data_IF_710146741661
#
_entry.id   IF_710146741661
#
_cell.length_a   1.000
_cell.length_b   1.000
_cell.length_c   1.000
_cell.angle_alpha   90.00
_cell.angle_beta   90.00
_cell.angle_gamma   90.00
#
_symmetry.space_group_name_H-M   'P 1'
#
loop_
_entity.id
_entity.type
_entity.pdbx_description
1 polymer ?
#
# COMPACT_ATOMS: atom_id res chain seq x y z
N UNK A 1 -17.68 48.74 58.18
CA UNK A 1 -17.69 49.44 57.23
C UNK A 1 -16.25 48.76 56.20
N UNK A 2 -16.25 48.30 55.71
CA UNK A 2 -15.05 47.62 54.46
C UNK A 2 -15.13 47.94 53.58
N UNK A 3 -14.13 49.16 53.38
CA UNK A 3 -13.85 49.27 51.73
C UNK A 3 -13.41 48.88 50.37
N UNK A 4 -14.22 48.41 49.64
CA UNK A 4 -14.44 47.66 48.22
C UNK A 4 -13.67 48.33 47.27
N UNK A 5 -12.12 47.44 47.53
CA UNK A 5 -11.36 47.93 46.47
C UNK A 5 -12.03 47.14 45.04
N UNK A 6 -12.14 48.56 44.19
CA UNK A 6 -12.46 48.48 42.79
C UNK A 6 -11.36 48.15 42.04
N UNK A 7 -11.74 46.72 41.39
CA UNK A 7 -10.58 45.97 40.33
C UNK A 7 -10.06 47.26 39.48
N UNK A 8 -8.51 47.31 39.22
CA UNK A 8 -7.88 48.51 38.67
C UNK A 8 -8.42 47.85 36.84
N UNK A 9 -9.35 49.19 35.86
CA UNK A 9 -9.61 48.65 34.49
C UNK A 9 -8.68 48.76 33.92
N UNK A 10 -8.34 47.38 33.18
CA UNK A 10 -7.28 47.03 32.30
C UNK A 10 -7.37 48.27 31.23
N UNK A 11 -6.58 48.83 30.70
CA UNK A 11 -6.53 49.66 29.41
C UNK A 11 -5.66 48.98 28.53
N UNK A 12 -6.70 48.29 27.40
CA UNK A 12 -6.28 47.83 26.30
C UNK A 12 -5.12 48.27 25.37
N UNK A 13 -4.98 49.75 25.01
CA UNK A 13 -3.90 50.32 24.57
C UNK A 13 -2.37 49.77 25.50
N UNK A 14 -2.39 50.33 26.53
CA UNK A 14 -1.33 49.56 27.22
C UNK A 14 -1.29 47.91 27.41
N UNK A 15 -1.87 47.37 27.18
CA UNK A 15 -1.80 46.10 26.67
C UNK A 15 -1.43 45.88 25.38
N UNK A 16 -1.93 46.27 24.74
CA UNK A 16 -1.61 46.39 23.13
C UNK A 16 -0.12 46.89 22.86
N UNK A 17 0.37 47.71 23.40
CA UNK A 17 1.84 48.49 23.39
C UNK A 17 2.82 47.59 24.14
N UNK A 18 2.58 46.65 25.20
CA UNK A 18 3.67 45.94 25.79
C UNK A 18 3.71 44.04 25.22
N UNK A 19 2.12 43.82 24.07
CA UNK A 19 2.41 42.54 23.77
C UNK A 19 3.78 43.07 22.24
N UNK A 20 3.48 43.86 21.66
CA UNK A 20 3.72 44.51 20.79
C UNK A 20 5.34 44.46 21.24
N UNK A 21 5.63 45.70 22.07
CA UNK A 21 7.37 45.54 22.57
C UNK A 21 7.74 43.97 22.47
N UNK A 22 7.10 42.70 22.85
CA UNK A 22 7.41 41.87 23.76
C UNK A 22 7.61 40.64 22.25
N UNK A 23 6.61 41.25 21.18
CA UNK A 23 6.59 40.03 20.14
C UNK A 23 7.82 41.09 19.03
N UNK A 24 8.18 41.86 19.15
CA UNK A 24 9.58 42.67 18.36
C UNK A 24 10.91 41.96 19.08
N UNK A 25 10.62 42.09 20.28
CA UNK A 25 12.29 41.38 21.17
C UNK A 25 12.04 39.63 21.10
N UNK A 26 11.09 39.52 20.80
CA UNK A 26 11.04 37.37 19.62
C UNK A 26 11.76 37.50 18.84
N UNK A 27 11.24 38.43 17.86
CA UNK A 27 11.78 38.25 16.13
C UNK A 27 13.35 38.35 16.18
N UNK A 28 14.44 39.24 17.31
CA UNK A 28 15.24 39.71 17.36
C UNK A 28 16.01 38.63 18.38
N UNK A 29 15.51 37.37 18.83
CA UNK A 29 15.85 36.25 19.51
C UNK A 29 16.13 35.12 18.79
N UNK A 30 17.26 34.39 18.52
CA UNK A 30 17.34 32.51 18.03
C UNK A 30 16.70 31.81 19.28
N UNK A 31 15.17 31.24 18.61
CA UNK A 31 14.90 29.90 19.35
C UNK A 31 15.58 28.78 18.93
N UNK A 32 15.92 27.37 19.92
CA UNK A 32 16.34 26.46 20.00
C UNK A 32 14.83 25.65 20.01
N UNK A 33 14.76 24.52 19.51
CA UNK A 33 13.47 23.67 19.53
C UNK A 33 13.86 22.18 18.54
N UNK A 34 13.37 21.19 19.40
CA UNK A 34 13.21 20.26 18.20
C UNK A 34 11.78 20.00 17.37
N UNK A 35 12.24 19.59 16.11
CA UNK A 35 11.28 19.90 15.15
C UNK A 35 10.97 18.39 14.25
N UNK A 36 9.64 17.83 14.31
CA UNK A 36 9.30 16.54 13.94
C UNK A 36 8.72 16.75 12.58
N UNK A 37 8.60 15.99 11.45
CA UNK A 37 7.93 16.08 9.98
C UNK A 37 6.89 16.58 10.34
N UNK A 38 6.24 17.63 9.92
CA UNK A 38 4.98 18.79 9.85
C UNK A 38 4.31 19.00 11.25
N UNK A 39 5.30 19.21 11.92
CA UNK A 39 5.57 19.99 13.61
C UNK A 39 5.66 21.56 12.88
N UNK A 40 4.90 21.99 14.02
CA UNK A 40 5.43 23.69 14.55
C UNK A 40 6.40 23.85 15.62
N UNK A 41 6.98 24.70 15.43
CA UNK A 41 7.72 25.28 17.20
C UNK A 41 6.54 26.19 18.21
N UNK A 42 6.60 25.80 18.97
CA UNK A 42 5.79 26.67 19.87
C UNK A 42 6.25 26.94 21.11
N UNK A 43 6.50 28.17 21.42
CA UNK A 43 7.61 28.99 22.27
C UNK A 43 6.36 29.93 23.02
N UNK A 44 6.86 30.23 24.46
CA UNK A 44 5.48 30.51 25.64
C UNK A 44 6.55 32.49 25.39
N UNK A 45 5.87 33.48 25.69
CA UNK A 45 6.60 34.66 25.97
C UNK A 45 5.57 35.74 26.21
N UNK A 46 5.98 36.19 27.83
CA UNK A 46 4.75 37.00 28.65
C UNK A 46 3.06 36.22 28.49
N UNK A 47 3.91 35.17 28.97
CA UNK A 47 2.18 33.96 28.60
C UNK A 47 1.43 33.93 27.59
N UNK A 48 1.75 34.65 26.47
CA UNK A 48 1.25 34.16 25.26
C UNK A 48 2.18 32.69 24.50
N UNK A 49 1.25 32.13 23.63
CA UNK A 49 1.57 30.85 22.83
C UNK A 49 2.32 31.24 21.32
N UNK A 50 3.11 31.70 20.61
CA UNK A 50 3.46 32.08 19.79
C UNK A 50 3.95 30.56 18.61
N UNK A 51 3.53 30.61 17.46
CA UNK A 51 3.48 28.81 16.72
C UNK A 51 4.19 29.46 15.60
N UNK A 52 5.21 29.02 15.36
CA UNK A 52 5.85 29.26 14.27
C UNK A 52 6.37 27.86 12.99
N UNK A 53 5.86 28.22 11.74
CA UNK A 53 6.06 26.88 10.75
C UNK A 53 7.39 27.43 10.32
N UNK A 54 8.73 26.34 10.02
CA UNK A 54 9.98 26.89 9.51
C UNK A 54 9.24 26.98 7.71
N UNK A 55 10.34 28.16 7.29
CA UNK A 55 10.00 27.91 6.10
C UNK A 55 11.16 26.85 5.02
N UNK A 56 11.88 26.07 5.43
CA UNK A 56 12.01 25.27 4.29
C UNK A 56 12.11 23.49 5.59
N UNK A 57 12.15 22.90 4.95
CA UNK A 57 11.98 21.63 5.82
C UNK A 57 13.17 21.28 6.58
N UNK A 58 12.66 20.76 7.68
CA UNK A 58 13.62 20.48 8.69
C UNK A 58 13.42 19.32 10.24
N UNK A 59 14.29 18.42 9.96
CA UNK A 59 13.93 17.53 11.30
C UNK A 59 14.51 17.38 12.08
N UNK A 60 14.66 17.24 13.50
CA UNK A 60 15.87 17.15 14.42
C UNK A 60 15.91 18.54 15.27
N UNK A 61 17.35 19.10 15.81
CA UNK A 61 17.40 19.75 17.10
C UNK A 61 17.66 21.07 15.84
N UNK A 62 17.21 22.34 15.99
CA UNK A 62 17.35 23.40 14.78
C UNK A 62 17.04 24.59 15.87
N UNK A 63 18.24 25.43 15.23
CA UNK A 63 18.21 26.68 15.32
C UNK A 63 17.35 27.90 14.24
N UNK A 64 16.19 28.78 15.05
CA UNK A 64 15.78 28.93 13.93
C UNK A 64 15.34 30.92 14.52
N UNK A 65 15.48 31.36 13.53
CA UNK A 65 15.26 32.84 14.16
C UNK A 65 13.65 33.18 13.35
N UNK A 66 13.03 34.04 13.98
CA UNK A 66 11.35 34.41 13.74
C UNK A 66 11.90 35.36 12.91
N UNK A 67 11.42 34.96 11.53
CA UNK A 67 11.12 36.07 10.44
C UNK A 67 9.89 37.21 10.69
N UNK A 68 8.47 36.45 10.68
CA UNK A 68 7.31 37.57 11.01
C UNK A 68 6.66 36.35 12.40
N UNK A 69 5.04 36.66 12.37
CA UNK A 69 4.70 36.43 13.76
C UNK A 69 4.29 34.58 12.97
N UNK A 70 4.38 34.17 12.27
CA UNK A 70 4.04 32.80 11.99
C UNK A 70 4.96 32.08 11.54
N UNK A 71 6.16 32.29 10.91
CA UNK A 71 7.28 32.03 10.20
C UNK A 71 8.71 32.01 10.58
N UNK A 72 9.52 31.29 10.62
CA UNK A 72 10.85 31.10 11.24
C UNK A 72 12.22 30.39 10.26
N UNK A 73 12.80 31.18 9.68
CA UNK A 73 14.23 30.84 9.22
C UNK A 73 14.74 29.88 10.05
N UNK A 74 15.16 29.13 9.15
CA UNK A 74 16.22 27.65 9.68
C UNK A 74 17.81 28.28 9.57
N UNK A 75 18.70 28.18 10.34
CA UNK A 75 19.44 28.60 10.32
C UNK A 75 20.74 27.29 10.80
N UNK A 76 20.21 26.48 11.24
CA UNK A 76 21.04 25.47 11.41
C UNK A 76 20.68 24.63 11.85
N UNK A 77 21.67 23.54 12.38
CA UNK A 77 21.08 22.50 13.26
C UNK A 77 22.04 22.42 14.80
N UNK A 78 21.09 22.77 15.67
CA UNK A 78 22.00 23.04 17.31
C UNK A 78 23.02 22.67 17.40
N UNK A 79 23.90 23.22 18.51
CA UNK A 79 24.95 22.30 18.56
C UNK A 79 24.68 21.15 19.84
N UNK A 80 25.68 20.48 20.13
CA UNK A 80 24.88 19.40 21.22
C UNK A 80 25.17 19.97 22.62
N UNK A 81 25.85 21.34 22.83
CA UNK A 81 26.01 21.75 24.34
C UNK A 81 24.67 22.71 24.46
N UNK A 82 23.91 23.64 23.12
CA UNK A 82 22.63 24.10 22.60
C UNK A 82 21.54 23.01 23.42
N UNK A 83 21.93 21.66 23.04
CA UNK A 83 20.75 20.59 22.83
C UNK A 83 20.94 20.19 24.18
N UNK A 84 21.66 19.97 24.79
CA UNK A 84 21.94 19.75 26.34
C UNK A 84 21.31 20.57 27.16
N UNK A 85 21.29 21.53 26.94
CA UNK A 85 21.02 23.01 27.73
C UNK A 85 19.44 23.09 27.85
N UNK A 86 18.85 23.22 26.32
CA UNK A 86 17.43 22.80 26.18
C UNK A 86 16.85 21.70 27.36
N UNK A 87 17.34 20.55 26.80
CA UNK A 87 17.19 19.26 27.50
C UNK A 87 17.00 19.01 28.79
N UNK A 88 17.86 20.02 29.42
CA UNK A 88 17.83 19.75 30.87
C UNK A 88 16.89 21.10 31.72
N UNK A 89 15.91 21.43 31.10
CA UNK A 89 14.84 22.28 31.23
C UNK A 89 13.76 21.07 31.78
N UNK A 90 13.76 19.73 31.13
CA UNK A 90 12.76 18.82 31.34
C UNK A 90 13.56 17.46 32.33
N UNK A 91 12.42 16.78 33.03
CA UNK A 91 12.33 15.85 33.80
C UNK A 91 13.22 14.91 33.14
N UNK A 92 13.81 14.56 33.92
CA UNK A 92 14.49 12.68 33.18
C UNK A 92 13.77 12.04 33.62
N UNK A 93 13.58 11.11 32.18
CA UNK A 93 13.05 9.56 32.88
C UNK A 93 14.03 8.63 31.99
N UNK A 94 14.43 7.18 32.53
CA UNK A 94 15.30 6.37 32.47
C UNK A 94 14.37 5.49 31.35
N UNK A 95 14.68 4.76 30.32
CA UNK A 95 13.94 3.54 29.51
C UNK A 95 15.12 2.79 28.63
N UNK A 96 14.49 1.97 28.63
CA UNK A 96 14.95 0.74 27.48
C UNK A 96 14.72 1.00 25.40
N UNK A 97 15.65 1.27 25.38
CA UNK A 97 14.94 1.16 23.75
C UNK A 97 14.54 -0.25 23.32
N UNK A 98 13.38 -0.24 22.46
CA UNK A 98 13.15 -1.79 21.73
C UNK A 98 13.02 -1.41 20.31
N UNK A 99 13.10 -0.92 19.58
CA UNK A 99 12.81 -0.81 17.87
C UNK A 99 12.17 0.24 17.38
N UNK A 100 12.91 0.57 16.02
CA UNK A 100 13.02 2.01 15.72
C UNK A 100 11.34 2.01 15.41
N UNK A 101 10.50 3.13 15.46
CA UNK A 101 9.36 3.21 14.46
C UNK A 101 9.61 3.41 12.68
N UNK A 102 8.76 3.00 12.13
CA UNK A 102 8.93 3.19 10.58
C UNK A 102 9.65 4.39 10.13
N UNK A 103 10.52 4.23 9.85
CA UNK A 103 11.46 5.56 9.13
C UNK A 103 10.11 6.81 8.10
N UNK A 104 9.35 6.31 7.52
CA UNK A 104 8.12 6.65 6.24
C UNK A 104 6.93 8.31 7.77
N UNK A 105 7.21 7.55 9.13
CA UNK A 105 6.22 8.48 9.48
C UNK A 105 6.83 9.65 10.44
N UNK A 106 7.94 9.08 11.39
CA UNK A 106 8.61 9.79 12.00
C UNK A 106 10.11 9.35 12.02
N UNK A 107 11.20 9.76 11.78
CA UNK A 107 12.89 9.36 11.45
C UNK A 107 12.96 10.14 12.52
N UNK A 108 14.01 8.64 13.12
CA UNK A 108 14.38 8.98 14.16
C UNK A 108 13.43 8.73 15.55
N UNK A 109 12.60 8.37 15.34
CA UNK A 109 11.70 7.73 16.74
C UNK A 109 11.77 6.00 17.38
N UNK A 110 12.02 5.91 18.09
CA UNK A 110 11.78 4.57 18.63
C UNK A 110 11.30 4.30 19.82
N UNK A 111 10.76 2.92 19.74
CA UNK A 111 9.51 2.28 20.78
C UNK A 111 10.40 2.30 21.95
N UNK A 112 10.04 2.55 22.93
CA UNK A 112 11.09 2.63 24.78
C UNK A 112 10.37 1.82 25.52
N UNK A 113 9.94 0.98 26.87
CA UNK A 113 9.73 0.64 27.84
C UNK A 113 10.56 1.72 28.79
N UNK A 114 10.19 2.04 29.97
CA UNK A 114 10.19 2.99 31.43
C UNK A 114 11.52 1.82 31.84
N UNK A 115 12.13 2.11 32.16
CA UNK A 115 13.01 1.19 32.68
C UNK A 115 12.85 1.08 34.59
N UNK A 116 11.67 2.41 34.75
CA UNK A 116 11.38 2.03 36.29
C UNK A 116 10.25 2.54 36.38
N UNK A 117 8.97 1.13 36.03
CA UNK A 117 7.91 1.57 35.54
C UNK A 117 6.98 2.37 36.97
N UNK A 118 7.80 1.94 38.13
CA UNK A 118 6.86 3.15 39.70
C UNK A 118 7.62 4.23 39.07
N UNK A 119 8.42 4.86 39.07
CA UNK A 119 8.77 6.10 38.50
C UNK A 119 7.84 6.54 37.58
N UNK A 120 7.99 5.99 36.57
CA UNK A 120 7.86 6.66 35.35
C UNK A 120 5.93 6.79 35.58
N UNK A 121 5.06 5.99 36.33
CA UNK A 121 3.60 5.84 36.42
C UNK A 121 3.85 7.22 37.67
N UNK A 122 4.66 7.43 38.44
CA UNK A 122 4.37 8.52 39.54
C UNK A 122 4.31 9.76 39.21
N UNK A 123 5.93 10.41 38.16
CA UNK A 123 6.12 11.38 37.59
C UNK A 123 5.57 11.68 36.27
N UNK A 124 4.92 10.50 35.29
CA UNK A 124 4.57 11.26 34.08
C UNK A 124 3.71 9.93 33.84
N UNK A 125 2.68 9.49 34.58
CA UNK A 125 1.47 8.39 34.47
C UNK A 125 1.76 7.70 33.39
N UNK A 126 3.10 7.25 33.01
CA UNK A 126 2.96 5.97 32.04
C UNK A 126 3.37 4.40 32.83
N UNK A 127 2.42 3.63 32.42
CA UNK A 127 2.62 2.01 32.84
C UNK A 127 3.96 1.86 32.06
N UNK A 128 3.81 0.03 31.89
CA UNK A 128 4.34 -0.86 31.27
C UNK A 128 4.47 -0.95 29.82
N UNK A 129 3.50 -0.36 29.42
CA UNK A 129 3.35 -0.16 27.80
C UNK A 129 4.45 0.89 26.99
N UNK A 130 5.11 0.13 25.85
CA UNK A 130 5.97 0.93 24.86
C UNK A 130 5.34 2.11 24.87
N UNK A 131 6.33 3.42 24.71
CA UNK A 131 6.06 4.72 24.64
C UNK A 131 6.94 5.44 23.35
N UNK A 132 7.02 6.18 22.54
CA UNK A 132 7.85 6.92 21.79
C UNK A 132 8.93 7.78 22.09
N UNK A 133 10.18 7.59 21.93
CA UNK A 133 11.31 8.29 21.80
C UNK A 133 11.52 9.25 20.81
N UNK A 134 11.83 10.59 20.75
CA UNK A 134 11.71 10.86 19.78
C UNK A 134 13.34 11.26 19.18
N UNK A 135 13.67 11.44 17.99
CA UNK A 135 15.15 12.43 17.62
C UNK A 135 15.96 11.42 18.59
N UNK A 136 16.35 9.65 19.03
CA UNK A 136 17.22 9.04 18.82
C UNK A 136 17.90 9.14 17.33
N UNK A 137 19.44 9.59 18.43
CA UNK A 137 20.34 9.53 17.30
C UNK A 137 21.38 8.12 17.15
N UNK A 138 21.58 7.30 16.59
CA UNK A 138 22.43 6.07 16.27
C UNK A 138 23.60 6.53 16.69
N UNK A 139 24.29 7.45 16.13
CA UNK A 139 25.56 7.94 16.32
C UNK A 139 26.09 8.17 17.39
N UNK A 140 24.47 8.39 18.27
CA UNK A 140 25.07 9.19 19.87
C UNK A 140 24.60 8.06 20.52
N UNK A 141 24.84 6.52 20.26
CA UNK A 141 24.48 5.45 20.64
C UNK A 141 23.00 4.69 21.32
N UNK A 142 21.93 5.72 20.39
CA UNK A 142 20.20 5.12 20.12
C UNK A 142 20.53 3.86 19.43
N UNK A 143 20.55 2.59 20.31
CA UNK A 143 20.49 1.01 20.23
C UNK A 143 19.64 0.93 20.28
N UNK A 144 18.59 -0.98 19.59
CA UNK A 144 18.39 -1.44 20.71
C UNK A 144 18.44 -2.18 22.18
N UNK A 145 18.05 -2.05 23.17
CA UNK A 145 18.07 -2.33 24.57
C UNK A 145 18.85 -1.22 24.96
N UNK A 146 19.68 -0.59 24.11
CA UNK A 146 20.21 0.08 25.09
C UNK A 146 19.10 1.53 26.48
N UNK A 147 20.03 1.09 27.16
CA UNK A 147 19.21 2.27 28.68
C UNK A 147 19.91 3.66 28.22
N UNK A 148 18.81 3.93 28.17
CA UNK A 148 18.96 5.79 27.44
C UNK A 148 18.26 6.54 28.34
N UNK A 149 18.64 8.05 28.89
CA UNK A 149 18.07 8.71 29.20
C UNK A 149 17.05 9.74 28.29
N UNK A 150 15.71 9.62 28.62
CA UNK A 150 14.54 10.62 27.82
C UNK A 150 14.10 11.96 28.66
N UNK A 151 13.80 12.87 28.20
CA UNK A 151 13.46 13.92 28.26
C UNK A 151 12.26 14.25 28.35
N UNK A 152 11.29 14.51 29.60
CA UNK A 152 9.84 14.63 29.16
C UNK A 152 9.03 16.25 29.39
N UNK A 153 8.76 16.27 27.92
CA UNK A 153 8.12 17.75 27.54
C UNK A 153 6.02 16.82 27.73
N UNK A 154 5.73 17.65 28.60
CA UNK A 154 4.32 17.07 28.61
C UNK A 154 4.62 15.71 28.14
N UNK A 155 3.65 15.13 27.06
CA UNK A 155 3.47 13.95 26.10
C UNK A 155 5.01 13.38 25.51
N UNK A 156 5.42 14.34 25.42
CA UNK A 156 6.70 14.22 24.38
C UNK A 156 7.95 13.75 25.05
N UNK A 157 8.62 12.55 24.66
CA UNK A 157 10.10 12.07 25.20
C UNK A 157 11.07 12.35 23.99
N UNK A 158 12.01 13.17 24.64
CA UNK A 158 13.50 13.37 23.35
C UNK A 158 14.30 12.79 24.32
N UNK A 159 15.07 12.54 22.75
CA UNK A 159 16.27 11.24 23.29
C UNK A 159 17.41 12.19 23.75
N UNK A 160 17.72 12.31 24.92
CA UNK A 160 19.55 12.70 25.65
C UNK A 160 20.57 12.13 24.88
N UNK A 161 20.71 10.96 25.34
CA UNK A 161 21.85 9.74 25.34
C UNK A 161 21.66 8.76 25.89
N UNK A 162 22.56 8.03 26.08
CA UNK A 162 22.84 6.91 26.71
C UNK A 162 23.03 7.11 28.09
N UNK A 163 22.43 6.07 28.77
CA UNK A 163 22.70 6.19 30.47
C UNK A 163 23.96 5.52 30.60
N UNK A 164 24.97 6.71 31.08
CA UNK A 164 26.16 6.22 31.17
C UNK A 164 26.50 5.47 32.54
N UNK A 165 25.57 4.88 33.58
CA UNK A 165 25.23 4.29 34.66
C UNK A 165 24.73 3.14 33.99
N UNK A 166 24.69 2.29 33.02
CA UNK A 166 24.41 1.63 32.36
C UNK A 166 24.88 0.50 32.14
N UNK A 167 24.66 -0.53 32.98
CA UNK A 167 25.89 -1.81 32.67
C UNK A 167 25.53 -2.64 30.94
N UNK A 168 26.71 -1.99 29.89
CA UNK A 168 26.63 -2.05 28.67
C UNK A 168 26.35 -3.80 28.28
N UNK A 169 26.56 -4.67 29.35
CA UNK A 169 26.42 -6.22 28.96
C UNK A 169 25.50 -7.04 29.03
N UNK A 170 24.01 -5.67 29.65
CA UNK A 170 22.97 -6.43 29.44
C UNK A 170 22.42 -5.88 28.37
N UNK A 171 22.69 -4.98 27.77
CA UNK A 171 21.97 -4.76 26.10
C UNK A 171 22.87 -5.42 25.14
N UNK A 172 23.56 -5.66 25.55
CA UNK A 172 24.35 -6.97 24.05
C UNK A 172 23.91 -8.20 24.28
N UNK A 173 23.58 -8.31 25.74
CA UNK A 173 23.58 -9.79 26.04
C UNK A 173 21.81 -10.35 25.42
N UNK A 174 20.80 -9.02 25.48
CA UNK A 174 19.99 -9.00 25.16
C UNK A 174 19.79 -8.90 23.49
N UNK A 175 20.49 -8.15 22.94
CA UNK A 175 20.41 -8.46 21.60
C UNK A 175 20.94 -9.62 21.13
N UNK A 176 21.87 -9.84 21.37
CA UNK A 176 22.44 -11.75 21.17
C UNK A 176 20.96 -12.25 21.30
N UNK A 177 20.58 -12.91 22.96
CA UNK A 177 19.23 -13.38 22.91
C UNK A 177 17.94 -13.03 22.11
N UNK A 178 17.94 -11.86 21.40
CA UNK A 178 16.84 -11.65 20.54
C UNK A 178 17.12 -11.89 19.19
N UNK A 179 18.03 -12.40 18.82
CA UNK A 179 18.81 -13.01 17.49
C UNK A 179 18.40 -14.41 17.59
N UNK A 180 18.88 -15.43 18.64
CA UNK A 180 18.15 -16.39 19.45
C UNK A 180 16.81 -16.77 18.73
N UNK A 181 16.30 -17.86 18.04
CA UNK A 181 14.99 -18.35 17.84
C UNK A 181 14.65 -19.08 19.52
N UNK A 182 15.59 -19.64 19.83
CA UNK A 182 14.95 -20.44 20.90
C UNK A 182 14.54 -19.68 22.45
N UNK A 183 14.42 -20.13 23.45
CA UNK A 183 13.79 -19.34 24.94
C UNK A 183 14.70 -19.43 25.69
N UNK A 184 15.29 -18.39 25.72
CA UNK A 184 16.58 -18.04 26.67
C UNK A 184 15.81 -18.69 28.09
N UNK A 185 15.54 -19.87 28.81
CA UNK A 185 15.78 -20.35 29.94
C UNK A 185 16.23 -19.60 31.30
N UNK A 186 17.46 -19.41 30.75
CA UNK A 186 18.40 -18.81 31.83
C UNK A 186 18.58 -17.57 30.77
N UNK A 187 17.91 -15.93 32.08
CA UNK A 187 18.65 -14.89 31.97
C UNK A 187 20.06 -14.38 32.52
N UNK A 188 20.70 -13.21 32.04
CA UNK A 188 21.58 -13.07 32.42
C UNK A 188 21.14 -12.15 34.13
N UNK A 189 22.17 -12.74 34.86
CA UNK A 189 22.08 -12.55 36.18
C UNK A 189 22.09 -10.86 36.81
N UNK A 190 21.23 -10.24 37.22
CA UNK A 190 21.48 -8.87 37.15
C UNK A 190 20.43 -8.11 36.30
N UNK A 191 19.67 -9.10 35.32
CA UNK A 191 18.79 -7.72 34.28
C UNK A 191 17.30 -7.58 35.25
N UNK A 192 16.78 -6.22 35.17
CA UNK A 192 15.94 -6.13 35.44
C UNK A 192 14.16 -6.26 34.98
N UNK A 193 13.57 -5.75 35.93
CA UNK A 193 12.36 -6.43 35.25
C UNK A 193 11.94 -5.83 33.51
N UNK A 194 12.09 -4.75 33.58
CA UNK A 194 11.73 -4.08 32.26
C UNK A 194 12.76 -4.24 31.26
N UNK A 195 13.88 -4.75 31.31
CA UNK A 195 14.91 -5.27 30.27
C UNK A 195 14.31 -6.25 29.99
N UNK A 196 14.10 -7.81 30.55
CA UNK A 196 12.85 -9.05 30.46
C UNK A 196 12.08 -8.54 29.52
N UNK A 197 11.12 -7.28 30.38
CA UNK A 197 10.03 -6.98 29.41
C UNK A 197 10.14 -6.66 28.21
N UNK A 198 11.56 -5.75 28.29
CA UNK A 198 11.99 -5.56 26.70
C UNK A 198 11.99 -6.61 25.64
N UNK A 199 12.92 -7.46 26.42
CA UNK A 199 12.77 -8.70 25.61
C UNK A 199 11.27 -9.40 24.58
N UNK A 200 11.18 -9.48 25.77
CA UNK A 200 9.38 -9.84 25.51
C UNK A 200 8.50 -9.55 24.03
N UNK A 201 8.81 -7.74 24.61
CA UNK A 201 8.22 -7.13 23.62
C UNK A 201 8.78 -7.06 22.39
N UNK A 202 9.88 -7.03 22.01
CA UNK A 202 10.74 -7.60 21.23
C UNK A 202 10.27 -9.04 20.35
N UNK A 203 10.37 -9.81 21.00
CA UNK A 203 9.59 -11.43 20.17
C UNK A 203 7.83 -10.89 19.90
N UNK A 204 7.47 -10.29 20.87
CA UNK A 204 5.77 -10.14 20.02
C UNK A 204 5.74 -9.30 19.24
N UNK A 205 6.67 -8.36 18.52
CA UNK A 205 6.62 -7.72 17.69
C UNK A 205 7.09 -8.39 16.30
N UNK A 206 8.38 -8.78 16.53
CA UNK A 206 8.50 -9.79 15.35
C UNK A 206 7.71 -10.95 14.67
N UNK A 207 7.06 -11.25 15.78
CA UNK A 207 6.08 -12.15 15.36
C UNK A 207 4.96 -11.44 14.63
N UNK A 208 4.35 -10.68 15.14
CA UNK A 208 3.63 -9.23 14.76
C UNK A 208 3.73 -9.09 12.68
N UNK A 209 5.29 -8.68 12.55
CA UNK A 209 5.97 -8.53 11.61
C UNK A 209 5.93 -9.73 10.06
N UNK A 210 6.03 -10.81 11.00
CA UNK A 210 6.19 -12.00 10.62
C UNK A 210 4.61 -12.35 9.88
N UNK A 211 3.96 -12.65 10.59
CA UNK A 211 2.31 -12.91 10.52
C UNK A 211 1.35 -12.05 9.34
N UNK A 212 2.28 -10.46 9.86
CA UNK A 212 1.60 -9.58 8.66
C UNK A 212 2.06 -9.48 7.07
N UNK A 213 3.41 -9.95 7.30
CA UNK A 213 4.36 -10.33 6.11
C UNK A 213 3.73 -11.57 5.27
N UNK A 214 3.55 -12.70 6.50
CA UNK A 214 2.37 -14.07 5.81
C UNK A 214 1.15 -13.54 4.89
N UNK A 215 0.45 -12.59 5.68
CA UNK A 215 -0.96 -12.35 4.97
C UNK A 215 -0.76 -11.52 3.94
N UNK A 216 0.05 -10.54 3.89
CA UNK A 216 0.34 -9.58 2.43
C UNK A 216 0.93 -10.95 1.40
N UNK A 217 1.72 -11.84 1.77
CA UNK A 217 2.23 -12.73 0.67
C UNK A 217 0.87 -13.69 0.34
N UNK A 218 0.09 -14.27 1.17
CA UNK A 218 -1.29 -14.66 0.86
C UNK A 218 -2.40 -13.99 -0.07
N UNK A 219 -2.23 -12.77 0.37
CA UNK A 219 -3.21 -12.04 -0.85
C UNK A 219 -2.57 -12.09 -1.71
N UNK A 220 -1.63 -11.52 -2.16
CA UNK A 220 -0.53 -10.73 -3.30
C UNK A 220 -0.88 -12.62 -4.53
N UNK A 221 -0.81 -13.63 -4.09
CA UNK A 221 -0.85 -15.03 -4.65
C UNK A 221 -2.06 -15.30 -4.99
N UNK A 222 -3.31 -15.08 -3.41
CA UNK A 222 -4.56 -14.72 -4.33
C UNK A 222 -5.18 -14.34 -5.35
N UNK A 223 -4.83 -12.98 -5.23
CA UNK A 223 -4.51 -11.72 -6.05
C UNK A 223 -4.60 -12.49 -7.83
N UNK A 224 -2.87 -12.83 -7.81
CA UNK A 224 -2.46 -13.56 -8.50
C UNK A 224 -3.44 -14.69 -9.39
N UNK A 225 -3.41 -15.54 -8.49
CA UNK A 225 -4.65 -16.98 -8.78
C UNK A 225 -5.63 -16.21 -9.61
N UNK A 226 -6.34 -15.04 -8.95
CA UNK A 226 -7.32 -14.74 -9.66
C UNK A 226 -7.43 -13.88 -10.52
N UNK A 227 -6.36 -13.42 -11.12
CA UNK A 227 -5.89 -12.72 -12.35
C UNK A 227 -5.74 -13.82 -13.38
N UNK A 228 -5.07 -14.65 -12.99
CA UNK A 228 -5.04 -16.20 -14.02
C UNK A 228 -6.22 -16.70 -14.54
N UNK A 229 -7.15 -16.93 -13.39
CA UNK A 229 -8.40 -17.44 -13.67
C UNK A 229 -9.14 -16.48 -14.82
N UNK A 230 -9.18 -15.35 -14.27
CA UNK A 230 -9.73 -14.25 -15.48
C UNK A 230 -9.58 -14.13 -16.60
N UNK A 231 -7.72 -14.37 -16.75
CA UNK A 231 -7.28 -14.43 -17.87
C UNK A 231 -7.64 -15.33 -18.69
N UNK A 232 -7.84 -16.60 -18.37
CA UNK A 232 -7.49 -17.98 -19.39
C UNK A 232 -9.34 -18.24 -19.16
N UNK A 233 -10.21 -17.80 -18.72
CA UNK A 233 -12.10 -17.00 -18.77
C UNK A 233 -12.06 -16.55 -20.09
N UNK A 234 -11.08 -15.12 -20.01
CA UNK A 234 -11.14 -13.97 -21.33
C UNK A 234 -10.53 -14.69 -22.09
N UNK A 235 -9.86 -15.72 -22.80
CA UNK A 235 -9.10 -16.50 -23.74
C UNK A 235 -10.25 -17.33 -24.26
N UNK A 236 -10.84 -18.38 -23.21
CA UNK A 236 -11.89 -19.11 -23.77
C UNK A 236 -13.24 -18.63 -24.11
N UNK A 237 -13.56 -17.34 -23.75
CA UNK A 237 -14.74 -16.95 -24.25
C UNK A 237 -14.49 -15.94 -25.48
N UNK A 238 -13.21 -15.41 -25.73
CA UNK A 238 -12.89 -14.79 -27.11
C UNK A 238 -12.45 -15.82 -28.01
N UNK A 239 -11.69 -17.36 -27.89
CA UNK A 239 -11.94 -18.58 -28.69
C UNK A 239 -13.74 -18.64 -29.26
N UNK A 240 -14.41 -19.03 -28.15
CA UNK A 240 -15.49 -19.15 -28.05
C UNK A 240 -16.51 -18.14 -29.45
N UNK A 241 -16.62 -16.97 -28.73
CA UNK A 241 -16.88 -15.93 -30.03
C UNK A 241 -16.43 -15.73 -31.20
N UNK A 242 -15.09 -16.12 -31.33
CA UNK A 242 -14.62 -16.56 -32.47
C UNK A 242 -14.85 -17.34 -33.61
N UNK A 243 -15.12 -18.81 -32.76
CA UNK A 243 -15.59 -20.22 -33.53
C UNK A 243 -17.34 -19.15 -33.74
N UNK A 244 -18.16 -18.86 -32.53
CA UNK A 244 -19.57 -18.89 -32.96
C UNK A 244 -19.58 -17.61 -34.56
N UNK A 245 -18.88 -16.86 -34.42
CA UNK A 245 -18.52 -15.70 -35.28
C UNK A 245 -18.27 -16.25 -36.75
N UNK A 246 -17.63 -17.24 -37.03
CA UNK A 246 -16.73 -17.68 -37.96
C UNK A 246 -18.55 -18.57 -38.59
N UNK A 247 -18.83 -19.73 -37.29
CA UNK A 247 -19.58 -20.48 -38.21
C UNK A 247 -21.05 -19.50 -38.74
N UNK A 248 -21.37 -18.22 -38.10
CA UNK A 248 -21.77 -17.31 -38.43
C UNK A 248 -21.84 -16.61 -39.78
N UNK A 249 -20.66 -16.26 -40.08
CA UNK A 249 -20.29 -16.04 -41.38
C UNK A 249 -20.41 -17.21 -42.75
N UNK A 250 -20.44 -18.66 -42.16
CA UNK A 250 -20.33 -19.13 -43.07
C UNK A 250 -21.77 -19.83 -43.16
N UNK A 251 -22.44 -19.71 -42.43
CA UNK A 251 -24.58 -19.83 -42.45
C UNK A 251 -24.69 -18.85 -43.31
N UNK A 252 -24.38 -17.58 -43.04
CA UNK A 252 -24.50 -16.70 -44.00
C UNK A 252 -24.42 -16.71 -45.38
N UNK A 253 -22.99 -16.86 -45.59
CA UNK A 253 -22.39 -17.73 -47.39
C UNK A 253 -22.86 -18.62 -47.85
N UNK A 254 -23.43 -19.38 -46.88
CA UNK A 254 -24.42 -20.48 -47.13
C UNK A 254 -25.67 -20.06 -47.89
N UNK A 255 -26.69 -19.40 -46.66
CA UNK A 255 -27.75 -18.90 -47.13
C UNK A 255 -28.05 -18.05 -48.57
N UNK A 256 -26.84 -17.26 -48.24
CA UNK A 256 -27.01 -16.48 -49.87
C UNK A 256 -26.77 -17.00 -51.14
N UNK A 257 -25.38 -18.24 -51.34
CA UNK A 257 -25.57 -18.96 -52.41
C UNK A 257 -26.57 -19.70 -52.54
N UNK A 258 -27.55 -20.37 -51.66
CA UNK A 258 -28.37 -21.19 -51.75
C UNK A 258 -29.84 -20.16 -52.52
N UNK A 259 -29.84 -18.78 -51.61
CA UNK A 259 -30.71 -17.96 -51.65
C UNK A 259 -31.46 -17.44 -53.66
N UNK A 260 -29.72 -17.43 -53.85
CA UNK A 260 -29.69 -16.97 -55.17
C UNK A 260 -29.81 -17.67 -56.51
N UNK A 261 -30.28 -19.44 -56.06
CA UNK A 261 -30.86 -20.17 -56.80
C UNK A 261 -32.46 -20.84 -56.01
N UNK A 262 -33.25 -19.90 -55.48
CA UNK A 262 -34.47 -19.97 -54.85
C UNK A 262 -34.39 -21.37 -53.83
N UNK A 263 -33.22 -21.68 -53.19
CA UNK A 263 -32.91 -22.93 -52.25
C UNK A 263 -33.18 -21.96 -50.96
N UNK A 264 -33.34 -22.60 -49.73
CA UNK A 264 -33.80 -22.65 -48.74
C UNK A 264 -32.68 -23.79 -47.90
N UNK A 265 -31.36 -23.15 -46.86
CA UNK A 265 -30.74 -23.58 -46.08
C UNK A 265 -31.28 -24.41 -44.53
N UNK A 266 -31.24 -25.76 -44.42
CA UNK A 266 -31.69 -26.48 -43.63
C UNK A 266 -31.15 -26.24 -42.63
N UNK A 267 -30.06 -27.34 -42.66
CA UNK A 267 -28.56 -27.04 -41.87
C UNK A 267 -27.61 -27.63 -42.32
N UNK A 268 -26.37 -27.28 -41.47
CA UNK A 268 -24.86 -27.66 -41.97
C UNK A 268 -23.85 -28.39 -41.05
N UNK A 269 -23.15 -29.18 -41.59
CA UNK A 269 -21.94 -29.78 -40.42
C UNK A 269 -20.80 -29.90 -41.07
N UNK A 270 -19.65 -29.45 -40.15
CA UNK A 270 -18.50 -29.78 -40.56
C UNK A 270 -17.80 -30.54 -40.69
N UNK A 271 -17.35 -31.27 -41.51
CA UNK A 271 -16.24 -32.46 -41.27
C UNK A 271 -15.06 -31.81 -41.19
N UNK A 272 -14.04 -32.53 -40.40
CA UNK A 272 -13.09 -31.74 -40.27
C UNK A 272 -11.86 -32.68 -40.84
N UNK A 273 -10.61 -32.46 -41.17
CA UNK A 273 -9.63 -33.33 -41.78
C UNK A 273 -8.96 -34.37 -40.85
N UNK A 274 -8.50 -35.66 -40.95
CA UNK A 274 -7.77 -36.06 -39.90
C UNK A 274 -6.54 -35.06 -39.36
N UNK A 275 -6.15 -33.87 -40.05
CA UNK A 275 -4.93 -32.96 -39.28
C UNK A 275 -6.10 -31.46 -38.44
N UNK A 276 -7.31 -31.74 -38.12
CA UNK A 276 -7.94 -30.81 -37.44
C UNK A 276 -8.19 -29.85 -38.61
N UNK A 277 -7.98 -29.64 -40.01
CA UNK A 277 -8.57 -28.61 -40.78
C UNK A 277 -9.89 -28.67 -41.19
N UNK A 278 -10.61 -27.63 -41.65
CA UNK A 278 -11.54 -27.65 -42.07
C UNK A 278 -11.37 -28.56 -43.72
N UNK A 279 -12.12 -29.67 -43.13
CA UNK A 279 -11.85 -30.95 -44.67
C UNK A 279 -13.43 -30.57 -45.86
N UNK A 280 -14.02 -31.23 -45.33
CA UNK A 280 -15.77 -30.82 -46.41
C UNK A 280 -16.69 -30.53 -45.13
N UNK A 281 -17.71 -29.23 -46.02
CA UNK A 281 -18.91 -29.35 -45.13
C UNK A 281 -20.00 -30.37 -45.93
N UNK A 282 -21.24 -30.62 -45.13
CA UNK A 282 -22.06 -30.97 -45.60
C UNK A 282 -23.68 -30.30 -45.15
N UNK A 283 -24.13 -29.85 -46.39
CA UNK A 283 -25.08 -28.72 -46.58
C UNK A 283 -26.21 -29.98 -46.72
N UNK A 284 -27.28 -29.22 -45.89
CA UNK A 284 -28.72 -29.86 -45.93
C UNK A 284 -30.14 -29.02 -46.57
N UNK A 285 -30.05 -29.05 -48.22
CA UNK A 285 -31.42 -27.77 -48.55
C UNK A 285 -32.59 -28.34 -49.25
N UNK A 286 -33.23 -27.58 -49.36
CA UNK A 286 -34.12 -27.76 -50.69
C UNK A 286 -34.51 -26.61 -50.87
N UNK A 287 -35.18 -27.00 -52.58
CA UNK A 287 -35.51 -25.70 -53.36
C UNK A 287 -37.20 -25.54 -52.83
N UNK A 288 -37.47 -23.84 -53.09
CA UNK A 288 -38.59 -23.58 -52.60
C UNK A 288 -39.83 -24.18 -53.16
N UNK A 289 -40.83 -24.20 -51.83
CA UNK A 289 -42.12 -25.32 -52.16
C UNK A 289 -41.85 -26.67 -52.22
N UNK A 290 -40.76 -26.95 -52.16
CA UNK A 290 -40.56 -28.49 -52.13
C UNK A 290 -40.21 -29.18 -50.65
N UNK A 291 -40.95 -30.43 -50.36
CA UNK A 291 -40.35 -31.21 -49.37
C UNK A 291 -39.58 -32.19 -49.47
N UNK A 292 -38.51 -32.15 -50.49
CA UNK A 292 -37.33 -32.62 -51.07
C UNK A 292 -36.43 -32.17 -50.26
N UNK A 293 -35.33 -32.64 -49.14
CA UNK A 293 -34.45 -32.41 -48.56
C UNK A 293 -33.25 -32.96 -49.23
N UNK A 294 -32.33 -31.95 -50.20
CA UNK A 294 -31.27 -32.91 -51.03
C UNK A 294 -29.71 -32.66 -49.81
N UNK A 295 -29.09 -33.31 -49.83
CA UNK A 295 -27.76 -33.48 -49.07
C UNK A 295 -26.43 -33.85 -50.21
N UNK A 296 -25.89 -32.24 -49.71
CA UNK A 296 -24.74 -31.80 -50.50
C UNK A 296 -23.61 -32.03 -49.72
N UNK A 297 -22.23 -32.41 -50.28
CA UNK A 297 -21.19 -32.00 -49.61
C UNK A 297 -20.06 -31.17 -50.79
N UNK A 298 -19.71 -30.24 -49.83
CA UNK A 298 -18.68 -28.89 -49.96
C UNK A 298 -17.40 -28.97 -49.72
N UNK A 299 -16.54 -28.24 -50.44
CA UNK A 299 -14.93 -28.05 -49.94
C UNK A 299 -15.29 -26.53 -48.90
N UNK A 300 -14.24 -26.39 -48.54
CA UNK A 300 -14.08 -24.78 -47.90
C UNK A 300 -14.35 -23.66 -48.73
N UNK A 301 -14.03 -24.28 -49.88
CA UNK A 301 -14.28 -23.05 -51.03
C UNK A 301 -16.32 -23.01 -51.63
N UNK A 302 -16.57 -23.35 -50.90
CA UNK A 302 -18.31 -23.71 -51.78
C UNK A 302 -18.19 -24.51 -52.90
N UNK A 303 -17.45 -25.34 -53.47
CA UNK A 303 -17.37 -25.52 -54.69
C UNK A 303 -17.76 -27.24 -54.47
N UNK A 304 -18.64 -27.96 -55.21
CA UNK A 304 -19.41 -29.28 -55.04
C UNK A 304 -18.19 -30.27 -54.92
N UNK A 305 -17.97 -31.09 -53.81
CA UNK A 305 -17.61 -32.60 -53.53
C UNK A 305 -18.05 -33.14 -54.26
N UNK A 306 -19.53 -33.28 -53.67
CA UNK A 306 -20.39 -34.80 -54.06
C UNK A 306 -21.80 -33.98 -53.85
N UNK A 307 -22.54 -34.04 -55.05
CA UNK A 307 -24.23 -33.88 -55.57
C UNK A 307 -25.20 -35.08 -54.54
N UNK A 308 -24.25 -35.63 -53.95
CA UNK A 308 -25.57 -36.77 -53.70
C UNK A 308 -26.46 -37.46 -54.90
N UNK A 309 -25.58 -37.17 -56.00
CA UNK A 309 -26.68 -37.60 -57.34
C UNK A 309 -25.47 -38.00 -58.25
N UNK A 310 -25.62 -38.59 -59.40
CA UNK A 310 -24.71 -38.89 -60.49
C UNK A 310 -24.39 -37.92 -61.22
N UNK A 311 -23.39 -36.98 -60.93
CA UNK A 311 -23.17 -35.78 -62.14
C UNK A 311 -22.06 -36.00 -63.15
N UNK A 312 -22.13 -37.57 -63.46
CA UNK A 312 -20.97 -38.29 -64.50
C UNK A 312 -19.64 -37.91 -64.16
N UNK A 313 -19.42 -37.77 -62.60
CA UNK A 313 -17.86 -37.56 -62.37
C UNK A 313 -17.35 -35.72 -62.93
N UNK A 314 -18.21 -35.30 -62.66
CA UNK A 314 -18.17 -33.81 -62.93
C UNK A 314 -18.41 -33.29 -61.78
N UNK A 315 -18.55 -33.34 -60.98
CA UNK A 315 -19.56 -33.00 -59.24
C UNK A 315 -18.42 -31.29 -59.03
N UNK A 316 -16.87 -31.12 -59.38
CA UNK A 316 -16.15 -30.53 -58.87
C UNK A 316 -15.99 -29.43 -60.18
N UNK A 317 -16.77 -29.55 -61.19
CA UNK A 317 -16.79 -28.45 -62.36
C UNK A 317 -18.40 -26.93 -61.09
N UNK A 318 -19.24 -27.77 -60.27
CA UNK A 318 -20.16 -26.80 -60.12
C UNK A 318 -19.75 -26.10 -58.72
N UNK A 319 -20.20 -24.90 -58.38
CA UNK A 319 -20.18 -24.48 -57.33
C UNK A 319 -21.70 -24.78 -56.30
N UNK A 320 -22.43 -24.40 -55.39
CA UNK A 320 -23.44 -24.69 -54.48
C UNK A 320 -24.17 -23.94 -55.76
N UNK A 321 -24.75 -22.67 -55.95
CA UNK A 321 -25.65 -22.18 -56.76
C UNK A 321 -25.86 -22.61 -57.81
N UNK A 322 -24.88 -23.00 -58.94
CA UNK A 322 -25.01 -23.86 -60.01
C UNK A 322 -25.85 -25.24 -59.79
N UNK A 323 -24.93 -26.06 -59.08
CA UNK A 323 -25.72 -27.20 -58.36
C UNK A 323 -27.40 -27.47 -58.18
N UNK A 324 -27.74 -26.41 -57.91
CA UNK A 324 -28.93 -26.00 -57.44
C UNK A 324 -29.86 -25.69 -58.74
N UNK A 325 -29.64 -25.19 -59.36
CA UNK A 325 -29.68 -24.68 -60.53
C UNK A 325 -29.94 -25.92 -61.56
N UNK A 326 -28.90 -26.92 -61.69
CA UNK A 326 -28.88 -27.92 -62.31
C UNK A 326 -30.37 -29.02 -61.95
N UNK A 327 -30.70 -29.19 -60.92
CA UNK A 327 -31.05 -30.03 -59.72
C UNK A 327 -32.62 -28.71 -60.51
N UNK A 328 -33.02 -27.80 -60.29
CA UNK A 328 -33.87 -27.63 -60.89
C UNK A 328 -34.77 -27.12 -62.53
N UNK A 329 -33.42 -27.65 -63.27
CA UNK A 329 -33.91 -27.52 -64.31
C UNK A 329 -33.75 -29.06 -64.84
N UNK A 330 -33.17 -30.02 -64.39
CA UNK A 330 -33.36 -31.72 -64.81
C UNK A 330 -34.54 -32.04 -64.84
N UNK A 331 -35.30 -32.71 -65.91
CA UNK A 331 -36.74 -32.92 -65.89
C UNK A 331 -36.79 -34.84 -65.24
N UNK A 332 -35.64 -35.16 -65.00
CA UNK A 332 -35.63 -36.05 -63.72
C UNK A 332 -35.93 -36.09 -62.30
N UNK A 333 -37.14 -35.77 -62.32
CA UNK A 333 -38.10 -35.43 -60.69
C UNK A 333 -38.48 -36.85 -60.47
#
# INVERSE_FOLDING_TARGET
MMSEKRKPKVDARMLIAKLSKESMALQQREIIAPLLPDSRIRTRLGGMIHEFRPQSEFVGWGRFKPVNEREVEVLGEALPWERNAYLELFPALRAVLLWPASAVERPGTWWALPFNESDARQRFGLGAEPFPVFLCDPTNGAERFERVIARADGNMFWFEGPDMVADPTHAEWLRDAASEAESTDNFLSGLAGSERLALLFWRIHQFEIAMEQERRQQAKAERQRQAEVRRHNRRQQREWLRQAAQRSTLEEQLRHALAKADATLHSFSEIPNADGSLGNLVVEWSENGQKRRYRSTLDVGLSVVSSGICLSGRDRDFDLTSLVSVMTYSPWA
#
